data_IF_545211231007
#
_entry.id   IF_545211231007
#
_cell.length_a   1.000
_cell.length_b   1.000
_cell.length_c   1.000
_cell.angle_alpha   90.00
_cell.angle_beta   90.00
_cell.angle_gamma   90.00
#
_symmetry.space_group_name_H-M   'P 1'
#
loop_
_entity.id
_entity.type
_entity.pdbx_description
1 polymer ?
#
# COMPACT_ATOMS: atom_id res chain seq x y z
N UNK A 1 5.78 8.37 0.84
CA UNK A 1 7.20 8.98 0.89
C UNK A 1 7.57 9.67 2.17
N UNK A 2 6.55 10.53 3.20
CA UNK A 2 7.06 11.46 3.78
C UNK A 2 6.53 10.38 5.31
N UNK A 3 5.87 9.42 5.24
CA UNK A 3 5.47 8.00 6.48
C UNK A 3 7.18 7.40 6.68
N UNK A 4 7.26 6.91 5.18
CA UNK A 4 8.59 6.38 5.20
C UNK A 4 9.82 7.28 5.55
N UNK A 5 10.49 8.08 5.42
CA UNK A 5 10.97 8.63 5.69
C UNK A 5 11.35 9.33 7.39
N UNK A 6 10.52 9.92 7.38
CA UNK A 6 10.16 10.14 9.23
C UNK A 6 10.36 9.08 10.12
N UNK A 7 9.83 7.59 9.11
CA UNK A 7 10.07 6.55 9.81
C UNK A 7 11.84 5.86 9.94
N UNK A 8 12.20 6.25 9.10
CA UNK A 8 13.59 6.10 8.88
C UNK A 8 14.63 7.02 10.01
N UNK A 9 14.10 8.28 10.06
CA UNK A 9 14.53 9.06 11.36
C UNK A 9 14.40 8.36 12.62
N UNK A 10 12.77 8.14 13.03
CA UNK A 10 12.79 7.72 13.99
C UNK A 10 13.44 6.36 15.08
N UNK A 11 13.58 5.37 13.73
CA UNK A 11 14.26 4.08 13.55
C UNK A 11 15.48 4.30 14.22
N UNK A 12 16.56 5.35 13.81
CA UNK A 12 17.70 6.01 14.00
C UNK A 12 18.06 6.61 15.06
N UNK A 13 16.98 7.36 15.94
CA UNK A 13 16.71 8.11 17.12
C UNK A 13 16.35 6.96 18.05
N UNK A 14 15.52 5.80 17.26
CA UNK A 14 15.79 4.53 18.70
C UNK A 14 16.37 3.82 18.91
N UNK A 15 17.38 3.69 17.91
CA UNK A 15 19.03 2.84 18.16
C UNK A 15 19.88 3.97 18.97
N UNK A 16 19.49 5.12 19.52
CA UNK A 16 20.64 5.72 19.99
C UNK A 16 19.80 5.51 21.82
N UNK A 17 18.54 4.83 22.11
CA UNK A 17 17.68 4.88 23.19
C UNK A 17 18.30 4.08 24.00
N UNK A 18 18.37 4.00 25.47
CA UNK A 18 18.89 3.23 26.19
C UNK A 18 17.62 2.10 26.14
N UNK A 19 17.79 0.99 26.97
CA UNK A 19 16.93 -0.61 26.29
C UNK A 19 15.52 0.00 27.44
N UNK A 20 15.78 0.80 28.23
CA UNK A 20 14.20 1.20 29.45
C UNK A 20 13.38 1.89 28.21
N UNK A 21 14.19 3.06 27.80
CA UNK A 21 13.24 4.05 27.13
C UNK A 21 13.05 3.36 25.83
N UNK A 22 13.84 2.48 25.44
CA UNK A 22 12.88 1.48 24.34
C UNK A 22 11.78 1.17 24.40
N UNK A 23 11.64 0.07 25.46
CA UNK A 23 10.25 -0.39 26.24
C UNK A 23 9.75 0.86 26.13
N UNK A 24 9.59 1.79 26.65
CA UNK A 24 8.74 2.79 27.22
C UNK A 24 8.33 3.39 25.87
N UNK A 25 9.17 4.28 24.84
CA UNK A 25 8.51 3.97 23.58
C UNK A 25 8.05 3.05 23.19
N UNK A 26 8.35 2.01 22.85
CA UNK A 26 7.56 0.48 22.40
C UNK A 26 6.19 0.74 22.77
N UNK A 27 5.83 1.04 24.23
CA UNK A 27 4.91 0.70 25.14
C UNK A 27 3.88 1.97 24.53
N UNK A 28 4.14 3.27 24.43
CA UNK A 28 3.24 4.61 24.36
C UNK A 28 2.90 4.40 22.71
N UNK A 29 4.12 3.86 21.58
CA UNK A 29 3.72 3.72 20.54
C UNK A 29 2.54 2.74 20.48
N UNK A 30 2.30 1.70 21.26
CA UNK A 30 0.93 1.02 20.88
C UNK A 30 -0.04 1.02 21.86
N UNK A 31 0.13 1.78 22.57
CA UNK A 31 -1.35 2.41 23.08
C UNK A 31 -1.67 3.68 22.67
N UNK A 32 -1.05 4.45 22.09
CA UNK A 32 -1.33 5.36 21.34
C UNK A 32 -1.82 5.10 19.69
N UNK A 33 -1.25 3.96 19.50
CA UNK A 33 -1.81 3.48 18.28
C UNK A 33 -3.43 2.97 18.38
N UNK A 34 -3.52 1.82 19.41
CA UNK A 34 -4.78 1.74 20.09
C UNK A 34 -5.90 2.62 20.30
N UNK A 35 -5.58 3.94 20.74
CA UNK A 35 -6.07 4.74 21.08
C UNK A 35 -6.98 5.81 19.76
N UNK A 36 -6.03 6.18 18.73
CA UNK A 36 -6.32 6.11 17.92
C UNK A 36 -7.10 5.34 16.84
N UNK A 37 -7.15 3.94 16.60
CA UNK A 37 -7.55 3.03 16.32
C UNK A 37 -9.21 3.18 16.92
N UNK A 38 -9.44 3.35 18.06
CA UNK A 38 -10.46 3.13 18.17
C UNK A 38 -11.33 4.48 18.27
N UNK A 39 -10.81 5.69 18.22
CA UNK A 39 -11.45 6.51 17.25
C UNK A 39 -11.53 6.54 16.09
N UNK A 40 -11.04 6.00 15.45
CA UNK A 40 -11.01 5.77 13.91
C UNK A 40 -12.08 4.59 13.62
N UNK A 41 -12.58 3.87 14.34
CA UNK A 41 -13.52 2.93 14.15
C UNK A 41 -14.82 3.37 14.38
N UNK A 42 -14.95 4.41 15.61
CA UNK A 42 -16.00 5.26 15.79
C UNK A 42 -16.42 6.50 14.64
N UNK A 43 -15.58 7.26 14.03
CA UNK A 43 -14.96 7.80 12.76
C UNK A 43 -15.77 7.09 11.74
N UNK A 44 -15.19 5.95 11.20
CA UNK A 44 -15.80 5.22 10.13
C UNK A 44 -17.12 4.55 10.18
N UNK A 45 -18.06 4.52 11.74
CA UNK A 45 -19.31 4.18 11.61
C UNK A 45 -20.17 5.26 11.33
N UNK A 46 -19.87 6.56 11.82
CA UNK A 46 -20.12 8.01 11.71
C UNK A 46 -20.57 7.93 10.46
N UNK A 47 -19.04 7.79 9.38
CA UNK A 47 -19.38 8.14 8.06
C UNK A 47 -19.94 7.57 7.21
N UNK A 48 -19.42 5.70 7.37
CA UNK A 48 -19.60 4.93 6.40
C UNK A 48 -20.80 3.87 6.62
N UNK A 49 -21.58 3.79 7.67
CA UNK A 49 -22.56 3.35 7.85
C UNK A 49 -23.64 3.36 6.85
N UNK A 50 -24.07 5.03 6.53
CA UNK A 50 -25.10 4.95 5.57
C UNK A 50 -25.38 4.54 4.21
N UNK A 51 -23.95 4.07 3.82
CA UNK A 51 -23.43 3.69 2.11
C UNK A 51 -22.70 2.11 2.51
N UNK A 52 -22.91 1.56 3.41
CA UNK A 52 -23.11 -0.10 3.99
C UNK A 52 -21.24 -0.19 3.91
N UNK A 53 -20.18 0.69 4.04
CA UNK A 53 -18.40 0.20 3.77
C UNK A 53 -17.92 0.23 5.08
N UNK A 54 -18.20 0.40 6.19
CA UNK A 54 -18.12 0.15 7.67
C UNK A 54 -16.74 -0.66 7.43
N UNK A 55 -16.95 -2.41 7.09
CA UNK A 55 -16.20 -2.92 7.38
C UNK A 55 -15.05 -3.23 6.18
N UNK A 56 -15.17 -2.60 5.16
CA UNK A 56 -14.67 -2.54 4.50
C UNK A 56 -13.70 -1.50 4.53
N UNK A 57 -13.60 -0.81 5.15
CA UNK A 57 -13.01 0.87 5.62
C UNK A 57 -12.23 0.05 6.81
N UNK A 58 -12.42 -0.17 7.46
CA UNK A 58 -12.03 -1.02 8.97
C UNK A 58 -10.76 -1.66 8.37
N UNK A 59 -11.30 -2.65 7.41
CA UNK A 59 -9.82 -3.47 7.12
C UNK A 59 -9.03 -2.60 6.56
N UNK A 60 -9.07 -1.70 6.17
CA UNK A 60 -8.58 -0.91 5.42
C UNK A 60 -7.66 -0.02 6.13
N UNK A 61 -8.12 0.52 7.42
CA UNK A 61 -7.46 1.13 7.99
C UNK A 61 -6.32 0.40 9.07
N UNK A 62 -6.97 -0.92 8.91
CA UNK A 62 -5.69 -1.76 9.90
C UNK A 62 -4.89 -2.03 8.83
N UNK A 63 -4.74 -2.33 7.85
CA UNK A 63 -3.98 -2.47 6.63
C UNK A 63 -2.73 -1.46 7.02
N UNK A 64 -3.30 0.21 6.63
CA UNK A 64 -2.84 1.09 6.56
C UNK A 64 -2.01 1.34 7.66
N UNK A 65 -2.07 1.09 9.00
CA UNK A 65 -1.59 0.89 10.70
C UNK A 65 -0.74 0.56 10.61
N UNK A 66 -1.06 -1.00 9.96
CA UNK A 66 0.50 -2.00 9.72
C UNK A 66 1.18 -1.44 8.75
N UNK A 67 0.98 -0.85 7.77
CA UNK A 67 2.04 0.25 7.04
C UNK A 67 2.91 1.47 7.80
N UNK A 68 2.04 1.86 8.63
CA UNK A 68 2.42 2.37 9.99
C UNK A 68 4.03 2.17 10.78
N UNK A 69 3.38 1.09 11.46
CA UNK A 69 4.10 0.15 12.24
C UNK A 69 5.35 -0.29 11.03
N UNK A 70 5.33 -0.66 9.93
CA UNK A 70 6.67 -1.34 9.24
C UNK A 70 7.58 0.30 9.15
N UNK A 71 6.71 1.04 8.77
CA UNK A 71 7.70 2.32 8.22
C UNK A 71 8.52 2.90 10.01
N UNK A 72 8.18 2.21 10.76
CA UNK A 72 8.80 2.77 12.08
C UNK A 72 9.45 1.52 12.23
N UNK A 73 9.86 0.59 11.58
CA UNK A 73 10.48 -0.62 11.67
C UNK A 73 10.23 -2.04 12.76
N UNK A 74 8.60 -1.78 13.02
CA UNK A 74 7.96 -2.30 14.17
C UNK A 74 6.64 -3.96 13.42
N UNK A 75 6.89 -4.77 14.45
CA UNK A 75 5.63 -5.84 13.44
C UNK A 75 4.80 -5.23 13.57
N UNK A 76 3.72 -5.67 12.45
CA UNK A 76 2.18 -5.84 12.08
C UNK A 76 1.37 -5.98 13.50
N UNK A 77 0.09 -5.35 13.89
CA UNK A 77 -0.17 -5.55 14.94
C UNK A 77 -1.54 -6.20 14.56
N UNK A 78 -2.03 -6.05 13.94
CA UNK A 78 -3.10 -6.73 12.90
C UNK A 78 -3.09 -7.69 11.91
N UNK A 79 -3.77 -8.91 11.80
CA UNK A 79 -3.76 -9.62 11.25
C UNK A 79 -4.15 -9.41 9.69
N UNK A 80 -3.35 -9.97 8.55
CA UNK A 80 -3.65 -9.66 7.21
C UNK A 80 -4.95 -9.96 6.70
N UNK A 81 -5.56 -8.63 6.50
CA UNK A 81 -7.07 -8.82 5.64
C UNK A 81 -7.15 -8.61 4.24
N UNK A 82 -8.16 -9.12 3.01
CA UNK A 82 -8.07 -9.01 2.41
C UNK A 82 -9.03 -7.37 2.35
N UNK A 83 -8.37 -6.55 0.90
CA UNK A 83 -8.62 -5.21 0.82
C UNK A 83 -9.24 -5.37 0.13
N UNK A 84 -10.24 -4.45 -0.44
CA UNK A 84 -11.59 -4.42 -1.59
C UNK A 84 -10.88 -3.89 -3.01
N UNK A 85 -10.05 -4.73 -3.62
CA UNK A 85 -9.47 -4.67 -5.35
C UNK A 85 -9.99 -3.50 -6.28
N UNK A 86 -11.15 -2.68 -5.36
CA UNK A 86 -11.36 -1.02 -6.56
C UNK A 86 -10.65 -0.14 -5.99
N UNK A 87 -10.29 -0.44 -4.33
CA UNK A 87 -9.52 0.39 -3.67
C UNK A 87 -8.41 0.12 -3.47
N UNK A 88 -7.49 -0.85 -3.91
CA UNK A 88 -6.21 -0.80 -4.76
C UNK A 88 -5.99 -1.02 -6.08
N UNK A 89 -7.20 -1.06 -6.85
CA UNK A 89 -6.84 -0.37 -8.14
C UNK A 89 -6.82 1.28 -8.27
N UNK A 90 -7.38 1.75 -7.42
CA UNK A 90 -7.33 2.97 -7.58
C UNK A 90 -6.17 3.88 -6.62
N UNK A 91 -5.24 3.35 -5.87
CA UNK A 91 -4.29 3.52 -5.54
C UNK A 91 -2.97 3.13 -6.08
N UNK A 92 -3.07 2.20 -7.20
CA UNK A 92 -1.91 1.68 -8.33
C UNK A 92 -2.35 2.65 -9.30
N UNK A 93 -0.90 4.04 -9.20
CA UNK A 93 -0.56 4.65 -10.31
C UNK A 93 0.73 4.40 -10.95
N UNK A 94 0.61 3.33 -11.36
CA UNK A 94 0.92 2.38 -12.54
C UNK A 94 0.20 3.00 -13.78
N UNK A 95 -0.95 3.50 -13.78
CA UNK A 95 -1.86 4.12 -14.68
C UNK A 95 -2.22 5.53 -14.53
N UNK A 96 -1.56 6.41 -14.02
CA UNK A 96 -1.37 7.58 -14.14
C UNK A 96 -1.22 8.70 -15.78
N UNK A 97 -0.82 7.56 -16.97
CA UNK A 97 -1.11 8.15 -17.89
C UNK A 97 -1.64 7.93 -18.63
N UNK A 98 -2.99 7.21 -18.19
CA UNK A 98 -4.70 7.36 -18.73
C UNK A 98 -5.24 8.24 -19.43
N UNK A 99 -5.21 9.13 -19.32
CA UNK A 99 -5.83 10.35 -20.13
C UNK A 99 -5.23 11.59 -20.39
N UNK A 100 -4.46 11.35 -21.38
CA UNK A 100 -3.73 12.16 -22.24
C UNK A 100 -4.02 12.45 -23.83
N UNK A 101 -5.26 11.31 -24.16
CA UNK A 101 -5.61 11.39 -25.47
C UNK A 101 -4.68 10.15 -26.23
N UNK A 102 -5.39 8.88 -26.84
CA UNK A 102 -4.97 8.01 -27.68
C UNK A 102 -4.10 8.31 -28.68
N UNK A 103 -3.14 8.23 -28.74
CA UNK A 103 -1.92 7.29 -29.48
C UNK A 103 -0.12 6.74 -28.40
N UNK A 104 -0.36 5.57 -28.94
CA UNK A 104 0.57 4.78 -28.24
C UNK A 104 0.82 5.07 -26.32
N UNK A 105 -0.15 3.92 -26.21
CA UNK A 105 0.37 3.52 -24.44
C UNK A 105 1.83 2.95 -24.39
N UNK A 106 2.30 3.60 -23.88
CA UNK A 106 3.84 3.25 -22.88
C UNK A 106 3.93 1.71 -22.66
N UNK A 107 3.32 0.74 -23.01
CA UNK A 107 3.38 -0.48 -22.98
C UNK A 107 4.49 -1.00 -23.82
N UNK A 108 5.78 -0.92 -23.26
CA UNK A 108 6.71 -1.58 -24.56
C UNK A 108 6.65 -2.89 -23.48
N UNK A 109 5.54 -3.77 -24.44
CA UNK A 109 6.23 -5.47 -24.07
C UNK A 109 7.47 -5.45 -24.84
N UNK A 110 8.25 -6.04 -24.36
CA UNK A 110 9.69 -6.20 -25.06
C UNK A 110 9.31 -7.95 -25.12
N UNK A 111 9.19 -7.87 -26.35
CA UNK A 111 8.56 -9.60 -26.63
C UNK A 111 10.15 -10.18 -26.35
N UNK A 112 10.61 -11.24 -25.54
CA UNK A 112 11.68 -11.32 -24.88
C UNK A 112 11.99 -12.95 -26.28
N UNK A 113 11.05 -12.69 -26.91
CA UNK A 113 10.90 -13.72 -27.83
C UNK A 113 10.49 -13.38 -29.34
N UNK A 114 11.48 -12.67 -29.57
CA UNK A 114 11.38 -11.95 -31.47
C UNK A 114 12.45 -13.38 -32.01
N UNK A 115 11.26 -13.70 -33.14
CA UNK A 115 12.08 -14.57 -34.28
C UNK A 115 12.01 -14.06 -35.22
N UNK A 116 12.78 -14.38 -36.16
CA UNK A 116 13.05 -13.11 -37.35
C UNK A 116 12.27 -13.75 -38.06
N UNK A 117 11.55 -12.82 -38.99
CA UNK A 117 10.58 -13.32 -40.21
C UNK A 117 11.44 -13.75 -41.69
N UNK A 118 11.33 -15.08 -41.80
CA UNK A 118 12.24 -15.55 -43.00
C UNK A 118 10.94 -15.46 -44.13
N UNK A 119 11.71 -15.76 -45.13
CA UNK A 119 10.68 -15.86 -46.67
C UNK A 119 9.92 -17.48 -46.49
N UNK A 120 10.40 -18.20 -46.28
CA UNK A 120 9.58 -19.83 -45.81
C UNK A 120 8.08 -19.45 -45.37
N UNK A 121 8.14 -18.33 -44.08
CA UNK A 121 6.96 -17.48 -43.32
C UNK A 121 5.35 -17.22 -44.69
N UNK A 122 6.19 -16.88 -45.70
CA UNK A 122 5.16 -16.75 -46.18
C UNK A 122 4.93 -17.56 -47.57
N UNK A 123 3.77 -18.54 -47.33
CA UNK A 123 3.40 -19.13 -48.30
C UNK A 123 2.44 -18.74 -49.02
N UNK A 124 2.32 -18.59 -49.81
CA UNK A 124 1.70 -17.53 -51.08
C UNK A 124 0.89 -18.78 -51.75
N UNK A 125 -0.03 -19.64 -51.35
CA UNK A 125 -1.13 -20.25 -52.13
C UNK A 125 -1.97 -19.26 -52.87
N UNK A 126 -1.31 -19.38 -54.37
CA UNK A 126 -2.60 -19.10 -55.19
C UNK A 126 -3.53 -20.30 -56.07
#
# INVERSE_FOLDING_TARGET
MHGVFVGILAQQIFAELSVEEQQEVQKETQELLMELYEIEMAYTEEIYTSIGLVEDVNRFVRYNANKGLMNLGLEPKFEEEEINPIVLNGLRTDTKNHDFFSVKGNGYVKATNVEKLADDDFVFNF
#
